data_IF_501379612916
#
_entry.id   IF_501379612916
#
_cell.length_a   1.000
_cell.length_b   1.000
_cell.length_c   1.000
_cell.angle_alpha   90.00
_cell.angle_beta   90.00
_cell.angle_gamma   90.00
#
_symmetry.space_group_name_H-M   'P 1'
#
loop_
_entity.id
_entity.type
_entity.pdbx_description
1 polymer ?
#
# COMPACT_ATOMS: atom_id res chain seq x y z
N UNK A 1 -20.15 12.39 -3.74
CA UNK A 1 -19.21 11.94 -3.40
C UNK A 1 -18.61 10.73 -4.39
N UNK A 2 -17.52 11.02 -5.68
CA UNK A 2 -16.71 10.38 -5.99
C UNK A 2 -16.52 8.78 -5.19
N UNK A 3 -16.86 7.64 -5.27
CA UNK A 3 -17.11 6.52 -4.41
C UNK A 3 -14.73 6.03 -5.21
N UNK A 4 -14.39 6.18 -3.62
CA UNK A 4 -12.82 5.62 -4.35
C UNK A 4 -13.36 4.33 -5.22
N UNK A 5 -12.30 3.85 -5.88
CA UNK A 5 -11.70 2.52 -6.90
C UNK A 5 -10.98 1.56 -5.97
N UNK A 6 -11.01 1.82 -4.80
CA UNK A 6 -10.11 1.41 -3.29
C UNK A 6 -11.07 1.05 -2.56
N UNK A 7 -11.40 -0.33 -2.01
CA UNK A 7 -12.24 -0.44 -0.67
C UNK A 7 -11.22 -1.42 0.45
N UNK A 8 -11.22 -0.59 1.54
CA UNK A 8 -10.31 -0.73 2.90
C UNK A 8 -11.13 -2.18 2.95
N UNK A 9 -10.28 -3.29 3.42
CA UNK A 9 -10.37 -4.80 3.44
C UNK A 9 -10.36 -4.84 5.34
N UNK A 10 -9.08 -4.63 5.85
CA UNK A 10 -8.99 -4.57 7.43
C UNK A 10 -8.42 -2.98 7.85
N UNK A 11 -8.32 -2.81 8.71
CA UNK A 11 -8.19 -1.63 9.79
C UNK A 11 -7.93 -2.54 10.97
N UNK A 12 -6.20 -2.72 11.48
CA UNK A 12 -5.98 -3.24 12.66
C UNK A 12 -5.32 -1.90 13.32
N UNK A 13 -6.25 -1.47 14.79
CA UNK A 13 -5.42 -0.26 15.69
C UNK A 13 -4.07 0.40 15.71
N UNK A 14 -3.52 0.68 14.76
CA UNK A 14 -2.20 1.33 14.79
C UNK A 14 -0.81 0.06 14.34
N UNK A 15 -1.67 -1.10 13.89
CA UNK A 15 -0.21 -2.22 13.14
C UNK A 15 -0.25 -2.57 11.92
N UNK A 16 -1.49 -2.17 11.00
CA UNK A 16 -1.92 -2.29 9.75
C UNK A 16 -3.20 -2.09 9.76
N UNK A 17 -2.89 -1.60 8.12
CA UNK A 17 -4.22 -1.73 6.96
C UNK A 17 -4.34 -2.17 5.70
N UNK A 18 -4.93 -2.94 4.97
CA UNK A 18 -5.20 -3.74 3.72
C UNK A 18 -6.91 -3.19 2.77
N UNK A 19 -6.18 -2.84 1.85
CA UNK A 19 -7.13 -2.60 1.23
C UNK A 19 -7.05 -3.02 -0.20
N UNK A 20 -8.24 -2.87 -1.31
CA UNK A 20 -7.90 -3.69 -2.51
C UNK A 20 -8.74 -2.71 -3.45
N UNK A 21 -8.06 -2.95 -4.78
CA UNK A 21 -8.53 -2.41 -5.96
C UNK A 21 -8.58 -2.94 -6.69
N UNK A 22 -9.25 -2.03 -7.99
CA UNK A 22 -9.05 -2.67 -9.54
C UNK A 22 -8.45 -1.65 -10.47
N UNK A 23 -7.61 -2.04 -11.42
CA UNK A 23 -6.90 -1.11 -12.53
C UNK A 23 -7.09 -2.36 -13.42
N UNK A 24 -7.59 -1.71 -14.55
CA UNK A 24 -8.30 -2.80 -15.72
C UNK A 24 -8.98 -3.79 -15.45
N UNK A 25 -7.44 -4.58 -16.00
CA UNK A 25 -7.97 -6.25 -15.60
C UNK A 25 -7.57 -6.70 -14.34
N UNK A 26 -6.79 -5.85 -13.67
CA UNK A 26 -6.00 -6.57 -12.74
C UNK A 26 -6.73 -6.15 -11.38
N UNK A 27 -6.96 -6.97 -10.46
CA UNK A 27 -7.03 -7.15 -8.97
C UNK A 27 -5.54 -6.83 -8.60
N UNK A 28 -5.72 -5.52 -7.54
CA UNK A 28 -4.37 -5.46 -6.62
C UNK A 28 -5.15 -5.28 -5.04
N UNK A 29 -3.77 -5.87 -4.15
CA UNK A 29 -4.47 -6.11 -2.86
C UNK A 29 -3.09 -5.43 -2.60
N UNK A 30 -3.43 -4.89 -1.23
CA UNK A 30 -1.99 -3.87 -0.79
C UNK A 30 -2.37 -4.04 1.01
N UNK A 31 -1.01 -4.54 1.45
CA UNK A 31 -1.36 -4.71 2.90
C UNK A 31 -0.06 -3.65 3.55
N UNK A 32 -0.52 -3.20 4.36
CA UNK A 32 0.40 -1.94 5.25
C UNK A 32 0.74 -2.48 6.61
N UNK A 33 1.78 -2.98 7.21
CA UNK A 33 2.23 -3.45 8.20
C UNK A 33 3.18 -2.73 8.81
N UNK A 34 3.07 -1.74 10.08
CA UNK A 34 3.63 -1.42 10.85
C UNK A 34 3.76 -2.27 11.97
N UNK A 35 5.54 -2.19 12.41
CA UNK A 35 6.40 -3.15 13.14
C UNK A 35 7.14 -2.35 14.33
N UNK A 36 6.78 -2.54 15.37
CA UNK A 36 7.68 -1.91 16.26
C UNK A 36 9.67 -2.28 16.17
N UNK A 37 10.52 -1.44 16.19
CA UNK A 37 11.71 -1.91 16.39
C UNK A 37 12.41 -1.09 17.61
N UNK A 38 13.71 -1.54 17.14
CA UNK A 38 14.45 -0.91 18.13
C UNK A 38 14.59 0.48 18.72
N UNK A 39 14.45 1.15 17.78
CA UNK A 39 13.99 2.75 17.54
C UNK A 39 12.97 2.87 16.20
N UNK A 40 12.13 3.48 16.88
CA UNK A 40 10.50 3.83 16.17
C UNK A 40 9.80 2.67 15.48
N UNK A 41 9.58 2.45 14.24
CA UNK A 41 8.53 1.39 13.92
C UNK A 41 9.03 1.21 11.97
N UNK A 42 9.33 0.19 11.89
CA UNK A 42 9.34 -0.04 10.31
C UNK A 42 7.40 -0.26 9.65
N UNK A 43 7.49 0.23 8.52
CA UNK A 43 6.47 0.52 7.63
C UNK A 43 6.96 -0.45 6.19
N UNK A 44 5.99 -1.59 6.28
CA UNK A 44 5.92 -2.49 5.20
C UNK A 44 4.94 -2.67 4.07
N UNK A 45 5.44 -2.35 2.95
CA UNK A 45 4.00 -2.19 1.90
C UNK A 45 4.03 -3.43 0.78
N UNK A 46 3.34 -3.95 1.01
CA UNK A 46 3.26 -5.44 0.23
C UNK A 46 2.00 -5.01 -1.30
N UNK A 47 2.28 -5.31 -2.11
CA UNK A 47 1.53 -5.22 -3.02
C UNK A 47 1.55 -6.48 -3.99
N UNK A 48 -0.25 -7.43 -3.89
CA UNK A 48 -0.11 -7.74 -4.57
C UNK A 48 -1.08 -8.10 -5.61
N UNK A 49 -0.72 -8.72 -6.69
CA UNK A 49 -1.30 -8.94 -8.13
C UNK A 49 -2.34 -10.14 -8.44
N UNK A 50 -3.30 -10.10 -8.75
CA UNK A 50 -3.63 -10.84 -9.30
C UNK A 50 -4.64 -10.71 -10.50
N UNK A 51 -5.22 -12.15 -11.25
CA UNK A 51 -5.71 -11.94 -12.83
C UNK A 51 -4.98 -12.67 -13.93
N UNK A 52 -5.67 -13.00 -14.97
CA UNK A 52 -5.17 -14.11 -16.23
C UNK A 52 -3.46 -13.62 -16.77
N UNK A 53 -3.43 -12.37 -16.60
CA UNK A 53 -1.80 -11.69 -16.74
C UNK A 53 -0.50 -10.99 -15.91
N UNK A 54 -1.29 -11.32 -14.82
CA UNK A 54 -0.69 -10.51 -13.78
C UNK A 54 0.71 -10.69 -13.24
N UNK A 55 1.41 -12.08 -13.71
CA UNK A 55 3.35 -12.27 -14.04
C UNK A 55 3.38 -11.62 -14.77
N UNK A 56 2.76 -10.86 -16.18
CA UNK A 56 3.02 -9.94 -17.37
C UNK A 56 2.88 -8.57 -16.95
N UNK A 57 2.15 -8.37 -15.87
CA UNK A 57 1.94 -6.98 -15.41
C UNK A 57 2.91 -6.90 -14.08
N UNK A 58 3.27 -7.80 -13.97
CA UNK A 58 4.51 -7.05 -12.63
C UNK A 58 5.50 -6.65 -12.74
N UNK A 59 6.35 -6.55 -13.86
CA UNK A 59 7.80 -6.02 -13.93
C UNK A 59 7.11 -4.35 -13.88
N UNK A 60 5.82 -4.23 -14.87
CA UNK A 60 5.07 -3.03 -15.59
C UNK A 60 4.79 -2.28 -14.14
N UNK A 61 3.94 -2.40 -13.55
CA UNK A 61 3.08 -2.42 -12.45
C UNK A 61 4.60 -2.03 -11.29
N UNK A 62 5.63 -2.73 -11.05
CA UNK A 62 6.77 -2.39 -9.64
C UNK A 62 7.32 -1.09 -10.54
N UNK A 63 7.72 -0.71 -12.10
CA UNK A 63 8.39 0.61 -12.55
C UNK A 63 7.27 1.82 -12.47
N UNK A 64 5.84 1.66 -12.54
CA UNK A 64 5.05 2.57 -12.34
C UNK A 64 4.54 2.99 -10.80
N UNK A 65 4.29 1.71 -10.20
CA UNK A 65 4.04 2.42 -8.53
C UNK A 65 5.37 2.82 -7.80
N UNK A 66 6.59 1.35 -7.88
CA UNK A 66 7.23 2.05 -6.66
C UNK A 66 8.08 3.60 -6.44
N UNK A 67 7.64 4.51 -7.29
CA UNK A 67 8.32 5.64 -7.27
C UNK A 67 6.78 6.77 -6.34
N UNK A 68 5.38 5.88 -6.53
CA UNK A 68 4.47 6.77 -5.81
C UNK A 68 4.78 6.32 -4.67
N UNK A 69 4.94 4.93 -4.47
CA UNK A 69 5.00 4.30 -3.20
C UNK A 69 5.96 4.81 -1.82
N UNK A 70 7.11 4.97 -2.49
CA UNK A 70 7.88 5.53 -1.44
C UNK A 70 7.45 7.28 -1.20
N UNK A 71 7.25 7.97 -2.30
CA UNK A 71 6.80 9.57 -2.27
C UNK A 71 5.65 8.89 -0.90
N UNK A 72 4.71 8.13 -0.87
CA UNK A 72 3.52 7.91 0.19
C UNK A 72 3.50 7.93 1.26
N UNK A 73 4.93 6.94 1.60
CA UNK A 73 5.89 6.41 2.52
C UNK A 73 6.10 7.56 3.36
N UNK A 74 6.81 8.53 2.44
CA UNK A 74 7.62 9.36 3.03
C UNK A 74 6.50 10.80 3.71
N UNK A 75 5.34 10.35 3.20
CA UNK A 75 4.45 11.69 3.41
C UNK A 75 3.73 10.93 4.86
N UNK A 76 3.44 9.83 4.59
CA UNK A 76 3.56 9.29 6.18
C UNK A 76 4.20 9.62 7.44
N UNK A 77 5.42 8.89 6.90
CA UNK A 77 6.42 9.61 7.69
C UNK A 77 6.51 10.81 8.45
N UNK A 78 6.68 11.61 7.50
CA UNK A 78 6.47 13.29 7.70
C UNK A 78 5.36 13.50 9.10
N UNK A 79 4.19 12.94 8.58
CA UNK A 79 2.76 13.24 9.14
C UNK A 79 2.96 12.67 10.62
N UNK A 80 3.19 11.89 10.70
CA UNK A 80 3.81 10.58 12.15
C UNK A 80 4.43 11.91 13.03
N UNK A 81 5.58 11.80 12.66
CA UNK A 81 6.77 13.18 12.87
C UNK A 81 5.93 14.42 13.98
N UNK A 82 5.19 14.56 13.28
CA UNK A 82 4.64 15.97 12.79
C UNK A 82 3.99 16.14 13.93
N UNK A 83 3.10 14.88 14.48
CA UNK A 83 2.11 14.91 15.61
C UNK A 83 2.45 14.40 16.73
N UNK A 84 2.24 14.89 17.71
CA UNK A 84 2.72 14.06 19.00
C UNK A 84 2.07 13.05 19.64
#
# INVERSE_FOLDING_TARGET
>A
MPRSSFTVTSVDDGRGWAWEGKLLWLSMSFDHRVEPMEIGCGVTFDIDLDGRRAAIARPLARLVYRPQMERALDLVVRRAETQP
#
